data_IF_545629222327
#
_entry.id   IF_545629222327
#
_cell.length_a   1.000
_cell.length_b   1.000
_cell.length_c   1.000
_cell.angle_alpha   90.00
_cell.angle_beta   90.00
_cell.angle_gamma   90.00
#
_symmetry.space_group_name_H-M   'P 1'
#
loop_
_entity.id
_entity.type
_entity.pdbx_description
1 polymer ?
#
# COMPACT_ATOMS: atom_id res chain seq x y z
N UNK A 1 1.65 -28.27 15.34
CA UNK A 1 2.91 -27.65 14.55
C UNK A 1 3.82 -28.95 14.32
N UNK A 2 4.13 -28.63 12.92
CA UNK A 2 5.23 -29.75 12.34
C UNK A 2 7.02 -29.51 12.51
N UNK A 3 6.69 -28.36 12.99
CA UNK A 3 8.16 -27.29 13.07
C UNK A 3 8.73 -28.55 13.84
N UNK A 4 10.49 -28.63 13.13
CA UNK A 4 11.66 -29.08 13.32
C UNK A 4 12.91 -28.27 13.81
N UNK A 5 13.38 -27.62 14.76
CA UNK A 5 14.38 -26.57 15.18
C UNK A 5 15.80 -27.09 14.90
N UNK A 6 15.79 -28.78 14.71
CA UNK A 6 17.62 -28.83 13.75
C UNK A 6 17.68 -28.74 12.54
N UNK A 7 16.20 -28.09 11.78
CA UNK A 7 16.78 -27.93 10.28
C UNK A 7 16.91 -26.14 10.15
N UNK A 8 16.96 -25.54 11.54
CA UNK A 8 17.88 -23.88 11.97
C UNK A 8 19.19 -23.98 11.04
N UNK A 9 19.43 -22.64 10.31
CA UNK A 9 20.84 -22.79 10.23
C UNK A 9 21.73 -22.62 11.59
N UNK A 10 22.72 -23.14 11.30
CA UNK A 10 24.27 -23.47 11.99
C UNK A 10 24.81 -22.33 12.01
N UNK A 11 25.54 -21.58 10.99
CA UNK A 11 26.47 -20.33 10.79
C UNK A 11 25.50 -18.82 11.30
N UNK A 12 25.27 -19.12 12.62
CA UNK A 12 24.38 -17.96 13.32
C UNK A 12 25.47 -17.14 13.32
N UNK A 13 26.17 -16.36 13.46
CA UNK A 13 27.43 -16.25 14.11
C UNK A 13 28.02 -15.45 12.44
N UNK A 14 28.30 -13.63 12.86
CA UNK A 14 28.94 -13.56 11.97
C UNK A 14 30.43 -13.59 11.72
N UNK A 15 30.95 -13.95 10.82
CA UNK A 15 32.71 -14.21 10.82
C UNK A 15 33.16 -12.97 11.02
N UNK A 16 34.50 -13.25 11.91
CA UNK A 16 35.58 -12.44 12.06
C UNK A 16 36.10 -12.52 10.98
N UNK A 17 35.90 -11.47 9.67
CA UNK A 17 36.75 -12.34 8.48
C UNK A 17 37.36 -10.82 8.23
N UNK A 18 38.48 -10.83 7.16
CA UNK A 18 38.90 -9.77 6.74
C UNK A 18 38.31 -9.24 5.49
N UNK A 19 38.01 -8.04 4.91
CA UNK A 19 37.41 -7.26 4.57
C UNK A 19 37.91 -8.18 2.95
N UNK A 20 38.91 -8.70 2.34
CA UNK A 20 38.78 -9.30 0.93
C UNK A 20 38.31 -10.38 0.48
N UNK A 21 37.74 -11.09 1.27
CA UNK A 21 36.96 -12.28 1.04
C UNK A 21 35.01 -12.17 1.26
N UNK A 22 34.35 -13.07 -0.09
CA UNK A 22 32.89 -13.19 0.46
C UNK A 22 32.81 -13.63 1.70
N UNK A 23 32.00 -13.70 2.30
CA UNK A 23 31.38 -14.25 3.62
C UNK A 23 29.82 -14.31 3.64
N UNK A 24 29.27 -14.73 4.62
CA UNK A 24 27.87 -15.27 4.48
C UNK A 24 27.50 -15.77 6.22
N UNK A 25 26.59 -15.63 6.53
CA UNK A 25 26.18 -15.85 7.87
C UNK A 25 24.31 -15.56 8.09
N UNK A 26 23.33 -16.03 8.69
CA UNK A 26 22.22 -16.21 9.23
C UNK A 26 21.81 -15.26 10.74
N UNK A 27 21.26 -14.52 10.68
CA UNK A 27 21.01 -13.78 11.72
C UNK A 27 19.40 -14.11 12.15
N UNK A 28 18.82 -14.21 13.42
CA UNK A 28 17.44 -14.57 13.78
C UNK A 28 17.04 -13.49 13.54
N UNK A 29 15.79 -13.64 12.93
CA UNK A 29 14.86 -11.97 12.71
C UNK A 29 14.26 -12.00 14.08
N UNK A 30 14.23 -11.05 14.99
CA UNK A 30 14.07 -10.99 16.24
C UNK A 30 11.93 -10.73 16.37
N UNK A 31 11.58 -10.65 17.23
CA UNK A 31 10.27 -10.81 17.34
C UNK A 31 9.69 -9.12 17.21
N UNK A 32 8.72 -9.01 16.15
CA UNK A 32 8.06 -7.48 15.96
C UNK A 32 9.20 -6.73 15.26
N UNK A 33 10.02 -7.13 14.78
CA UNK A 33 11.12 -6.62 13.77
C UNK A 33 9.87 -6.47 12.36
N UNK A 34 10.21 -5.81 11.51
CA UNK A 34 9.48 -5.58 10.45
C UNK A 34 9.69 -6.41 9.53
N UNK A 35 10.20 -7.41 9.28
CA UNK A 35 10.45 -8.51 8.25
C UNK A 35 9.40 -9.62 9.21
N UNK A 36 9.12 -9.72 10.76
CA UNK A 36 8.61 -10.73 11.21
C UNK A 36 7.01 -10.24 10.97
N UNK A 37 6.59 -8.99 10.78
CA UNK A 37 5.47 -8.59 11.49
C UNK A 37 5.01 -8.66 10.06
N UNK A 38 5.73 -8.42 8.85
CA UNK A 38 5.40 -8.73 7.39
C UNK A 38 4.83 -9.37 7.34
N UNK A 39 5.87 -11.16 7.89
CA UNK A 39 5.66 -12.45 7.33
C UNK A 39 4.45 -13.08 8.17
N UNK A 40 4.12 -12.89 9.44
CA UNK A 40 3.14 -12.76 10.05
C UNK A 40 1.73 -12.32 9.74
N UNK A 41 1.59 -11.00 9.24
CA UNK A 41 0.68 -10.59 8.45
C UNK A 41 -0.10 -11.15 7.45
N UNK A 42 1.37 -11.03 6.00
CA UNK A 42 0.57 -11.79 4.80
C UNK A 42 0.34 -13.34 5.01
N UNK A 43 1.03 -14.18 6.19
CA UNK A 43 0.36 -15.10 6.36
C UNK A 43 -0.62 -15.75 7.52
N UNK A 44 -1.42 -14.85 7.96
CA UNK A 44 -2.53 -14.71 8.82
C UNK A 44 -3.31 -14.35 7.78
N UNK A 45 -3.45 -13.62 7.31
CA UNK A 45 -4.44 -12.85 5.66
C UNK A 45 -4.36 -14.30 4.87
N UNK A 46 -3.97 -14.63 4.56
CA UNK A 46 -3.88 -15.96 4.01
C UNK A 46 -4.90 -16.92 4.16
N UNK A 47 -4.48 -17.26 5.25
CA UNK A 47 -4.94 -18.30 5.95
C UNK A 47 -6.38 -18.32 6.77
N UNK A 48 -6.61 -16.91 7.24
CA UNK A 48 -8.32 -16.23 7.40
C UNK A 48 -8.56 -16.00 6.40
N UNK A 49 -8.63 -15.74 5.09
CA UNK A 49 -9.29 -16.16 4.21
C UNK A 49 -9.76 -17.58 3.63
N UNK A 50 -8.74 -18.13 3.29
CA UNK A 50 -8.78 -19.69 3.59
C UNK A 50 -9.57 -20.59 4.57
N UNK A 51 -10.07 -20.01 5.71
CA UNK A 51 -11.00 -20.54 7.07
C UNK A 51 -12.25 -19.45 7.13
N UNK A 52 -12.26 -18.63 6.49
CA UNK A 52 -13.55 -17.83 6.76
C UNK A 52 -14.18 -17.66 5.64
N UNK A 53 -15.43 -17.27 5.94
CA UNK A 53 -16.63 -16.75 4.42
C UNK A 53 -16.35 -15.16 4.26
N UNK A 54 -15.22 -14.64 4.97
CA UNK A 54 -15.37 -13.12 4.60
C UNK A 54 -14.21 -12.63 3.55
N UNK A 55 -15.07 -11.85 2.42
CA UNK A 55 -13.96 -11.99 1.69
C UNK A 55 -13.03 -11.05 1.06
N UNK A 56 -12.57 -10.73 2.60
CA UNK A 56 -10.90 -10.18 3.20
C UNK A 56 -10.97 -10.38 4.26
N UNK A 57 -9.54 -10.59 4.68
CA UNK A 57 -9.59 -10.64 6.46
C UNK A 57 -9.78 -9.36 6.82
N UNK A 58 -9.98 -8.82 8.22
CA UNK A 58 -9.74 -7.35 8.87
C UNK A 58 -8.50 -6.89 8.51
N UNK A 59 -8.27 -5.35 8.17
CA UNK A 59 -7.07 -5.24 8.37
C UNK A 59 -6.71 -5.19 9.94
N UNK A 60 -5.08 -5.95 9.80
CA UNK A 60 -4.63 -6.13 11.30
C UNK A 60 -4.32 -7.46 11.77
N UNK A 61 -4.89 -8.51 10.91
CA UNK A 61 -4.82 -9.72 10.57
C UNK A 61 -3.78 -10.51 11.22
N UNK A 62 -2.99 -10.70 12.08
CA UNK A 62 -1.47 -11.30 12.63
C UNK A 62 -1.43 -12.76 12.75
N UNK A 63 -0.93 -13.77 13.08
CA UNK A 63 -0.52 -14.94 13.44
C UNK A 63 -0.38 -14.45 14.49
N UNK A 64 -0.24 -14.67 16.06
CA UNK A 64 0.23 -14.28 17.42
C UNK A 64 2.05 -14.72 17.43
N UNK A 65 2.51 -16.51 16.58
CA UNK A 65 3.41 -16.67 16.39
C UNK A 65 3.21 -17.29 15.17
N UNK A 66 4.81 -17.72 14.71
CA UNK A 66 4.79 -18.80 13.69
C UNK A 66 4.89 -20.20 14.40
N UNK A 67 4.45 -21.19 13.84
CA UNK A 67 4.03 -22.53 14.32
C UNK A 67 5.63 -22.95 15.18
N UNK A 68 5.00 -23.61 16.29
CA UNK A 68 6.25 -24.16 17.60
C UNK A 68 6.92 -24.50 16.23
N UNK A 69 8.49 -24.61 16.48
CA UNK A 69 9.40 -25.00 15.95
C UNK A 69 9.95 -24.60 14.34
N UNK A 70 9.09 -23.39 14.12
CA UNK A 70 9.50 -22.31 12.87
C UNK A 70 9.88 -21.47 13.43
N UNK A 71 11.34 -20.47 12.65
CA UNK A 71 11.72 -19.70 12.47
C UNK A 71 12.38 -18.86 11.69
N UNK A 72 12.20 -17.47 11.51
CA UNK A 72 12.68 -16.41 10.43
C UNK A 72 13.86 -16.36 10.79
N UNK A 73 14.68 -15.92 9.11
CA UNK A 73 16.53 -15.48 9.44
C UNK A 73 16.32 -14.88 8.35
N UNK A 74 17.29 -14.01 8.30
CA UNK A 74 18.11 -13.29 7.14
C UNK A 74 19.63 -14.03 6.94
N UNK A 75 19.46 -14.37 5.51
CA UNK A 75 20.99 -15.06 5.53
C UNK A 75 21.66 -13.64 4.56
N UNK A 76 22.88 -12.85 5.55
CA UNK A 76 23.44 -12.13 4.99
C UNK A 76 24.76 -12.50 4.29
N UNK A 77 24.63 -11.37 3.38
CA UNK A 77 25.81 -12.29 2.35
C UNK A 77 26.77 -10.90 1.64
N UNK A 78 28.24 -10.53 2.14
CA UNK A 78 29.02 -9.97 1.56
C UNK A 78 29.78 -10.41 0.03
N UNK A 79 29.80 -9.63 -0.65
CA UNK A 79 30.40 -9.61 -1.34
C UNK A 79 31.86 -9.01 -1.79
N UNK A 80 33.07 -9.18 -2.52
CA UNK A 80 34.10 -8.73 -2.55
C UNK A 80 33.98 -6.99 -2.79
N UNK A 81 33.29 -6.69 -3.63
CA UNK A 81 33.07 -5.34 -3.77
C UNK A 81 32.42 -4.32 -2.99
N UNK A 82 32.15 -5.06 -1.50
CA UNK A 82 31.66 -4.37 -0.15
C UNK A 82 30.24 -4.28 -0.29
N UNK A 83 29.76 -4.96 -1.45
CA UNK A 83 28.05 -4.89 -1.47
C UNK A 83 27.59 -6.09 -0.29
N UNK A 84 26.57 -5.30 -0.14
CA UNK A 84 25.87 -6.21 1.19
C UNK A 84 24.66 -6.74 0.78
N UNK A 85 24.28 -7.95 0.41
CA UNK A 85 22.97 -8.65 -0.14
C UNK A 85 21.83 -9.52 1.32
N UNK A 86 20.90 -9.37 1.89
CA UNK A 86 20.18 -9.81 2.53
C UNK A 86 19.05 -10.59 1.90
N UNK A 87 18.57 -11.56 2.15
CA UNK A 87 17.97 -12.13 2.06
C UNK A 87 16.82 -13.12 3.04
N UNK A 88 15.67 -13.27 2.88
CA UNK A 88 14.97 -13.48 4.47
C UNK A 88 14.24 -15.08 4.35
N UNK A 89 14.43 -15.98 5.20
CA UNK A 89 14.32 -17.42 5.04
C UNK A 89 13.17 -18.14 6.44
N UNK A 90 12.34 -18.49 6.06
CA UNK A 90 11.57 -19.23 7.15
C UNK A 90 12.62 -20.67 7.00
N UNK A 91 13.06 -21.22 8.56
CA UNK A 91 13.10 -22.52 8.61
C UNK A 91 12.35 -23.30 9.54
N UNK A 92 12.03 -24.41 9.55
CA UNK A 92 11.68 -24.94 10.83
C UNK A 92 10.79 -26.21 10.07
N UNK A 93 10.90 -26.43 8.65
CA UNK A 93 10.23 -27.75 7.38
C UNK A 93 10.62 -28.77 7.79
N UNK A 94 10.21 -30.21 8.31
CA UNK A 94 10.83 -31.07 8.50
C UNK A 94 11.61 -32.25 7.49
N UNK A 95 11.34 -31.43 6.11
CA UNK A 95 12.14 -31.57 5.43
C UNK A 95 13.72 -31.31 4.92
N UNK A 96 13.94 -30.55 6.09
CA UNK A 96 15.13 -29.55 5.92
C UNK A 96 15.36 -28.63 5.22
N UNK A 97 14.18 -28.27 4.54
CA UNK A 97 13.95 -27.44 3.10
C UNK A 97 13.63 -25.95 4.01
N UNK A 98 13.78 -25.10 3.64
CA UNK A 98 13.39 -23.04 3.66
C UNK A 98 12.43 -22.76 2.84
N UNK A 99 11.59 -21.91 3.27
CA UNK A 99 10.87 -21.45 2.48
C UNK A 99 11.29 -19.84 2.26
N UNK A 100 11.18 -19.55 0.79
CA UNK A 100 12.14 -18.02 0.31
C UNK A 100 11.16 -17.28 0.84
N UNK A 101 9.61 -17.16 0.58
CA UNK A 101 8.77 -16.17 0.53
C UNK A 101 7.17 -16.56 1.39
N UNK A 102 6.95 -15.59 1.89
CA UNK A 102 5.15 -15.86 2.75
C UNK A 102 4.43 -16.99 1.39
N UNK A 103 4.50 -16.61 0.38
CA UNK A 103 4.20 -17.70 -0.47
C UNK A 103 4.25 -18.71 -0.82
N UNK A 104 5.41 -19.05 -0.49
CA UNK A 104 6.25 -20.64 -0.70
C UNK A 104 5.66 -21.46 0.71
N UNK A 105 5.54 -20.78 1.98
CA UNK A 105 4.77 -20.87 2.95
C UNK A 105 3.37 -21.24 3.45
N UNK A 106 2.45 -20.20 2.83
CA UNK A 106 0.82 -20.42 3.03
C UNK A 106 0.36 -21.51 2.76
N UNK A 107 0.69 -22.17 1.72
CA UNK A 107 0.01 -23.55 1.24
C UNK A 107 0.40 -24.42 2.70
N UNK A 108 1.22 -24.49 3.19
CA UNK A 108 1.84 -25.15 4.01
C UNK A 108 0.87 -24.85 5.56
N UNK A 109 1.10 -23.21 5.89
CA UNK A 109 0.46 -23.08 7.11
C UNK A 109 -1.47 -23.31 6.99
N UNK A 110 -1.33 -23.13 5.91
CA UNK A 110 -3.19 -23.89 5.73
C UNK A 110 -2.97 -25.42 6.17
N UNK A 111 -1.86 -26.05 5.17
CA UNK A 111 -2.60 -27.29 5.83
C UNK A 111 -2.24 -27.55 7.58
N UNK A 112 -1.33 -26.88 7.59
CA UNK A 112 -1.35 -27.43 9.45
C UNK A 112 -2.42 -26.72 10.15
N UNK A 113 -3.37 -25.71 9.87
CA UNK A 113 -4.80 -25.51 10.50
C UNK A 113 -5.56 -26.37 10.18
N UNK A 114 -5.55 -27.03 9.09
CA UNK A 114 -6.48 -28.50 8.60
C UNK A 114 -5.75 -29.74 9.64
N UNK A 115 -4.70 -29.99 9.79
CA UNK A 115 -5.12 -30.72 10.55
C UNK A 115 -4.79 -30.58 12.25
N UNK A 116 -5.19 -29.55 12.78
CA UNK A 116 -5.29 -29.06 13.96
C UNK A 116 -6.47 -29.91 14.27
N UNK A 117 -6.63 -30.32 15.71
CA UNK A 117 -7.78 -31.00 15.89
C UNK A 117 -8.61 -30.43 16.34
N UNK A 118 -8.33 -28.73 16.94
CA UNK A 118 -9.29 -27.70 17.64
C UNK A 118 -10.01 -27.06 16.09
N UNK A 119 -9.37 -27.27 14.81
CA UNK A 119 -10.29 -27.02 13.50
C UNK A 119 -11.25 -27.30 13.15
N UNK A 120 -12.26 -27.13 13.25
CA UNK A 120 -13.78 -27.51 13.32
C UNK A 120 -14.63 -27.16 11.62
N UNK A 121 -13.46 -26.02 10.96
CA UNK A 121 -14.04 -25.52 9.53
C UNK A 121 -14.62 -26.89 8.29
N UNK A 122 -15.69 -26.34 8.59
CA UNK A 122 -15.93 -27.25 7.01
C UNK A 122 -15.39 -27.21 6.11
N UNK A 123 -14.35 -26.34 5.71
CA UNK A 123 -12.94 -26.50 4.72
C UNK A 123 -11.76 -27.08 4.68
N UNK A 124 -11.98 -27.88 6.34
CA UNK A 124 -10.67 -28.69 6.46
C UNK A 124 -10.18 -29.54 5.62
N UNK A 125 -11.30 -30.49 5.13
CA UNK A 125 -10.96 -31.50 4.36
C UNK A 125 -10.12 -31.12 2.66
N UNK A 126 -10.72 -30.05 2.08
CA UNK A 126 -9.95 -29.44 1.15
C UNK A 126 -8.43 -29.17 0.97
N UNK A 127 -7.94 -28.87 2.58
CA UNK A 127 -6.67 -29.05 2.60
C UNK A 127 -6.07 -30.07 3.22
N UNK A 128 -6.24 -30.93 4.01
CA UNK A 128 -5.78 -32.28 4.09
C UNK A 128 -4.62 -32.17 3.61
N UNK A 129 -4.24 -32.50 2.80
CA UNK A 129 -3.21 -32.46 1.60
C UNK A 129 -2.28 -31.33 1.51
N UNK A 130 -1.34 -31.09 2.10
CA UNK A 130 0.04 -30.24 2.03
C UNK A 130 0.25 -30.19 0.60
N UNK A 131 0.27 -28.45 -0.29
CA UNK A 131 0.66 -28.57 -1.59
C UNK A 131 1.60 -27.65 -1.75
N UNK A 132 2.28 -27.61 -0.43
CA UNK A 132 3.69 -26.77 -0.39
C UNK A 132 4.77 -27.06 -1.35
N UNK A 133 5.43 -26.70 -1.13
CA UNK A 133 6.78 -26.67 -1.99
C UNK A 133 7.94 -27.98 -1.67
N UNK A 134 7.89 -27.85 -0.24
CA UNK A 134 8.65 -28.63 0.22
C UNK A 134 8.01 -30.07 0.66
N UNK A 135 6.89 -29.91 0.93
CA UNK A 135 5.95 -31.47 1.20
C UNK A 135 5.80 -32.94 0.24
N UNK A 136 6.18 -31.82 -1.40
CA UNK A 136 5.80 -32.33 -2.85
C UNK A 136 7.79 -33.05 -3.06
N UNK A 137 8.45 -33.12 -2.34
CA UNK A 137 9.94 -33.11 -2.77
C UNK A 137 10.15 -34.32 -2.36
N UNK A 138 9.40 -35.47 -1.26
CA UNK A 138 9.62 -36.56 -1.09
C UNK A 138 9.97 -37.89 -2.64
N UNK A 139 9.45 -37.75 -3.73
CA UNK A 139 9.85 -38.45 -4.51
C UNK A 139 10.59 -37.82 -5.71
N UNK A 140 12.15 -38.09 -5.40
CA UNK A 140 13.23 -38.16 -6.46
C UNK A 140 12.99 -38.51 -7.65
N UNK A 141 12.26 -37.59 -8.70
CA UNK A 141 12.69 -37.52 -9.97
C UNK A 141 13.59 -36.26 -10.11
N UNK A 142 14.88 -36.17 -10.82
CA UNK A 142 15.68 -35.21 -11.73
C UNK A 142 14.69 -34.68 -12.58
N UNK A 143 14.22 -33.43 -12.19
CA UNK A 143 14.16 -32.37 -12.99
C UNK A 143 15.03 -31.36 -13.57
N UNK A 144 15.77 -32.08 -14.77
CA UNK A 144 16.44 -30.45 -15.34
C UNK A 144 15.28 -29.32 -15.37
N UNK A 145 15.87 -28.34 -15.33
CA UNK A 145 15.42 -27.10 -14.95
C UNK A 145 14.26 -26.55 -15.81
N UNK A 146 13.44 -27.22 -15.34
CA UNK A 146 11.87 -26.92 -16.43
C UNK A 146 11.81 -25.40 -16.80
N UNK A 147 12.03 -25.50 -18.19
CA UNK A 147 11.73 -24.17 -18.68
C UNK A 147 10.63 -23.51 -18.43
N UNK A 148 10.13 -22.05 -18.00
CA UNK A 148 8.80 -21.90 -17.34
C UNK A 148 7.96 -22.00 -18.58
N UNK A 149 6.89 -23.05 -18.34
CA UNK A 149 5.79 -22.76 -19.08
C UNK A 149 5.51 -21.17 -19.40
N UNK A 150 5.77 -20.52 -20.68
CA UNK A 150 5.03 -19.87 -21.08
C UNK A 150 3.21 -20.24 -20.99
N UNK A 151 2.65 -20.45 -20.08
CA UNK A 151 1.77 -20.74 -20.15
C UNK A 151 0.55 -19.49 -19.16
N UNK A 152 0.92 -18.25 -19.51
CA UNK A 152 -0.18 -17.53 -19.01
C UNK A 152 -1.24 -18.44 -18.81
N UNK A 153 -2.00 -18.98 -18.40
CA UNK A 153 -3.47 -19.94 -18.18
C UNK A 153 -4.31 -18.92 -18.29
N UNK A 154 -5.09 -19.03 -18.93
CA UNK A 154 -6.60 -17.92 -18.87
C UNK A 154 -6.70 -17.58 -17.79
N UNK A 155 -6.54 -16.90 -17.12
CA UNK A 155 -6.63 -16.30 -15.64
C UNK A 155 -8.08 -15.40 -15.89
N UNK A 156 -9.18 -15.34 -15.70
CA UNK A 156 -10.60 -15.09 -15.94
C UNK A 156 -10.42 -13.35 -15.80
N UNK A 157 -10.32 -12.25 -16.49
CA UNK A 157 -10.47 -10.98 -16.88
C UNK A 157 -10.29 -9.95 -16.03
N UNK A 158 -11.55 -10.85 -15.07
CA UNK A 158 -11.91 -10.18 -13.42
C UNK A 158 -10.83 -10.41 -12.27
N UNK A 159 -10.29 -11.61 -12.27
CA UNK A 159 -9.87 -12.35 -11.40
C UNK A 159 -7.94 -11.61 -11.61
N UNK A 160 -7.55 -11.56 -12.86
CA UNK A 160 -6.82 -10.50 -13.24
C UNK A 160 -6.52 -8.96 -12.72
N UNK A 161 -7.79 -8.59 -12.92
CA UNK A 161 -8.00 -6.93 -12.05
C UNK A 161 -7.95 -6.94 -11.14
N UNK A 162 -8.71 -7.57 -10.56
CA UNK A 162 -8.62 -7.78 -9.00
C UNK A 162 -7.40 -8.41 -7.97
N UNK A 163 -6.61 -8.75 -8.60
CA UNK A 163 -5.38 -8.58 -8.57
C UNK A 163 -4.14 -8.24 -8.68
N UNK A 164 -4.44 -7.05 -9.44
CA UNK A 164 -3.71 -6.01 -10.23
C UNK A 164 -3.95 -4.91 -9.30
N UNK A 165 -5.44 -4.82 -9.30
CA UNK A 165 -6.09 -3.59 -8.35
C UNK A 165 -5.51 -3.65 -7.04
N UNK A 166 -5.43 -5.19 -6.20
CA UNK A 166 -4.68 -5.63 -4.90
C UNK A 166 -3.21 -5.44 -5.08
N UNK A 167 -2.82 -5.67 -6.17
CA UNK A 167 -1.12 -5.19 -5.79
C UNK A 167 -1.01 -3.54 -6.65
N UNK A 168 -1.89 -2.58 -6.61
CA UNK A 168 -1.49 -1.56 -7.14
C UNK A 168 -1.77 -0.72 -5.44
N UNK A 169 -2.48 -1.33 -4.79
CA UNK A 169 -3.13 -0.77 -3.10
C UNK A 169 -1.85 -1.01 -2.59
N UNK A 170 -1.47 -2.44 -2.61
CA UNK A 170 -0.68 -2.54 -1.66
C UNK A 170 0.85 -2.25 -1.75
N UNK A 171 1.32 -2.00 -3.17
CA UNK A 171 2.51 -0.94 -3.52
C UNK A 171 2.27 0.21 -3.29
N UNK A 172 0.88 0.87 -3.39
CA UNK A 172 0.92 2.58 -2.84
C UNK A 172 0.98 2.46 -1.18
N UNK A 173 0.28 1.35 -0.43
CA UNK A 173 0.33 1.58 0.75
C UNK A 173 1.75 1.61 1.37
N UNK A 174 2.40 0.53 0.88
CA UNK A 174 3.90 0.32 1.34
C UNK A 174 4.89 0.89 0.93
N UNK A 175 5.02 1.62 0.15
CA UNK A 175 5.90 2.89 -0.51
C UNK A 175 5.57 4.03 0.36
N UNK A 176 7.06 3.79 1.48
CA UNK A 176 7.31 5.22 1.68
C UNK A 176 7.21 6.03 1.62
N UNK A 177 6.76 7.52 2.05
CA UNK A 177 6.97 8.69 2.02
C UNK A 177 5.94 9.53 1.07
N UNK A 178 5.85 10.66 1.08
CA UNK A 178 4.76 11.05 0.08
C UNK A 178 4.43 10.42 -1.43
N UNK A 179 3.33 10.24 -1.89
CA UNK A 179 3.63 9.95 -3.17
C UNK A 179 2.45 10.04 -3.77
N UNK A 180 2.54 10.40 -5.07
CA UNK A 180 1.31 10.86 -5.88
C UNK A 180 0.99 9.58 -6.33
N UNK A 181 -0.71 9.38 -6.69
CA UNK A 181 -1.02 8.06 -6.97
C UNK A 181 -1.66 8.18 -8.96
N UNK A 182 -1.73 7.18 -9.34
CA UNK A 182 -2.46 6.71 -10.71
C UNK A 182 -3.68 7.21 -10.51
N UNK A 183 -4.10 8.37 -11.48
CA UNK A 183 -5.30 8.56 -12.04
C UNK A 183 -5.52 10.16 -10.77
N UNK A 184 -4.63 10.09 -9.77
CA UNK A 184 -4.77 11.41 -9.03
C UNK A 184 -4.91 12.83 -10.44
N UNK A 185 -5.45 14.14 -9.86
CA UNK A 185 -5.22 15.16 -10.46
C UNK A 185 -4.03 16.06 -9.93
N UNK A 186 -3.08 16.86 -10.04
CA UNK A 186 -1.82 17.29 -9.82
C UNK A 186 -1.31 18.18 -10.61
N UNK A 187 -1.02 19.47 -10.09
CA UNK A 187 -0.18 20.56 -10.52
C UNK A 187 1.30 19.79 -10.82
N UNK A 188 1.51 20.47 -12.22
CA UNK A 188 2.76 20.15 -13.09
C UNK A 188 3.04 21.15 -13.60
N UNK A 189 4.77 21.49 -12.77
CA UNK A 189 5.68 22.83 -13.31
C UNK A 189 5.68 22.29 -14.78
N UNK A 190 5.45 23.25 -15.84
CA UNK A 190 5.72 23.82 -17.28
C UNK A 190 7.34 24.28 -17.71
N UNK A 191 7.07 25.10 -16.44
CA UNK A 191 8.39 25.58 -16.73
C UNK A 191 9.90 24.96 -16.79
N UNK A 192 11.18 25.74 -16.56
CA UNK A 192 12.17 25.51 -16.76
C UNK A 192 12.33 25.44 -15.34
N UNK A 193 12.85 24.58 -14.83
CA UNK A 193 13.80 23.86 -13.77
C UNK A 193 14.63 24.87 -13.11
N UNK A 194 15.15 25.65 -13.53
CA UNK A 194 16.06 27.06 -12.82
C UNK A 194 14.91 27.88 -12.44
N UNK A 195 14.16 28.36 -13.06
CA UNK A 195 13.08 29.14 -12.58
C UNK A 195 11.90 28.15 -11.40
N UNK A 196 12.13 27.14 -11.00
CA UNK A 196 11.36 26.67 -10.15
C UNK A 196 12.08 26.67 -9.10
N UNK A 197 13.12 26.54 -8.67
CA UNK A 197 14.04 27.00 -7.65
C UNK A 197 14.31 28.46 -7.72
N UNK A 198 14.07 29.34 -8.33
CA UNK A 198 13.73 30.82 -8.30
C UNK A 198 13.38 31.61 -9.07
N UNK A 199 12.03 31.19 -8.49
CA UNK A 199 10.68 31.90 -9.45
C UNK A 199 10.92 34.04 -9.11
N UNK A 200 10.95 34.01 -10.50
CA UNK A 200 10.91 35.50 -10.94
C UNK A 200 9.69 35.95 -10.65
N UNK A 201 9.18 36.72 -9.69
CA UNK A 201 7.49 37.13 -10.28
C UNK A 201 7.20 37.63 -11.60
N UNK A 202 7.65 37.81 -12.07
CA UNK A 202 7.65 38.30 -13.44
C UNK A 202 7.70 37.30 -14.72
N UNK A 203 7.21 36.18 -14.56
CA UNK A 203 6.78 35.20 -15.63
C UNK A 203 5.38 35.36 -16.16
N UNK A 204 5.53 36.32 -17.25
CA UNK A 204 3.63 36.37 -17.79
C UNK A 204 2.71 35.07 -18.41
N UNK A 205 3.44 34.00 -18.10
CA UNK A 205 2.99 32.65 -18.57
C UNK A 205 2.84 31.99 -17.66
N UNK A 206 1.76 30.83 -17.62
CA UNK A 206 1.56 30.08 -16.30
C UNK A 206 2.35 28.93 -16.33
N UNK A 207 3.34 29.17 -15.78
CA UNK A 207 4.50 28.00 -15.30
C UNK A 207 3.25 26.68 -14.69
N UNK A 208 2.40 26.71 -14.21
CA UNK A 208 1.99 25.50 -13.67
C UNK A 208 0.70 25.07 -14.67
N UNK A 209 0.86 24.13 -14.81
CA UNK A 209 -0.17 23.13 -15.54
C UNK A 209 -1.22 22.38 -14.83
N UNK A 210 -2.19 22.17 -14.87
CA UNK A 210 -2.54 21.14 -14.47
C UNK A 210 -3.03 19.21 -15.05
N UNK A 211 -2.76 17.78 -14.87
CA UNK A 211 -3.10 17.21 -15.20
C UNK A 211 -3.09 15.59 -14.18
N UNK A 212 -3.39 14.25 -14.54
CA UNK A 212 -3.58 13.13 -14.27
C UNK A 212 -2.58 12.41 -14.67
N UNK A 213 -2.41 12.07 -13.26
CA UNK A 213 -0.99 11.05 -13.40
C UNK A 213 -1.78 9.27 -14.09
N UNK A 214 -0.73 9.43 -15.22
CA UNK A 214 -1.04 8.02 -15.93
C UNK A 214 -0.21 6.67 -15.29
N UNK A 215 0.54 7.54 -15.35
CA UNK A 215 1.86 6.15 -14.29
C UNK A 215 2.59 7.12 -13.20
N UNK A 216 3.37 6.31 -12.49
CA UNK A 216 4.28 6.37 -11.60
C UNK A 216 5.47 5.74 -11.79
N UNK A 217 6.75 5.93 -11.78
CA UNK A 217 8.17 5.37 -11.21
C UNK A 217 7.83 3.55 -10.40
N UNK A 218 8.53 2.44 -11.09
CA UNK A 218 8.14 1.49 -10.32
C UNK A 218 9.22 1.66 -9.00
N UNK A 219 8.22 1.45 -7.71
CA UNK A 219 9.26 0.95 -6.55
C UNK A 219 9.39 -0.57 -6.25
N UNK A 220 10.55 -0.64 -7.22
CA UNK A 220 11.17 -2.28 -7.54
C UNK A 220 12.60 -2.07 -7.21
N UNK A 221 13.72 -2.22 -5.91
CA UNK A 221 13.23 -2.43 -4.92
C UNK A 221 12.59 -1.03 -3.74
N UNK A 222 11.88 -1.58 -2.85
CA UNK A 222 11.66 -0.86 -1.24
C UNK A 222 12.83 0.30 -1.05
N UNK A 223 13.42 1.14 -1.52
CA UNK A 223 14.28 1.65 -0.92
C UNK A 223 15.13 1.66 0.84
N UNK A 224 16.20 1.64 1.34
CA UNK A 224 16.31 1.26 2.34
C UNK A 224 15.82 2.71 3.32
N UNK A 225 15.48 2.82 3.80
CA UNK A 225 14.93 3.83 4.19
C UNK A 225 15.99 3.82 5.34
N UNK A 226 17.02 5.06 5.11
CA UNK A 226 17.70 5.80 6.20
C UNK A 226 16.98 6.81 7.06
N UNK A 227 17.06 5.86 8.43
CA UNK A 227 16.63 6.83 9.60
C UNK A 227 17.25 8.30 9.90
N UNK A 228 17.21 9.07 8.63
CA UNK A 228 18.06 10.63 9.52
C UNK A 228 17.37 10.91 10.87
N UNK A 229 17.47 11.07 11.68
CA UNK A 229 16.94 11.62 13.10
C UNK A 229 17.39 13.32 12.74
N UNK A 230 15.88 13.97 12.08
CA UNK A 230 15.65 15.30 12.11
C UNK A 230 15.33 15.75 13.55
N UNK A 231 16.43 15.84 14.59
CA UNK A 231 15.85 17.19 15.93
C UNK A 231 15.09 18.18 14.70
N UNK A 232 14.36 18.80 14.84
CA UNK A 232 13.12 19.32 14.16
C UNK A 232 12.00 19.29 13.17
N UNK A 233 11.56 18.31 12.80
CA UNK A 233 10.47 18.10 12.29
C UNK A 233 9.53 18.42 13.06
N UNK A 234 8.97 19.64 12.46
CA UNK A 234 7.39 20.37 13.31
C UNK A 234 6.93 20.69 12.85
N UNK A 235 6.01 19.66 12.32
CA UNK A 235 4.96 19.75 11.41
C UNK A 235 4.54 18.74 10.37
N UNK A 236 3.33 18.78 10.12
CA UNK A 236 3.12 18.24 8.51
C UNK A 236 3.82 18.63 7.59
N UNK A 237 3.29 20.46 7.69
CA UNK A 237 3.93 21.54 6.47
C UNK A 237 5.48 21.36 6.17
N UNK A 238 6.73 20.86 7.02
CA UNK A 238 7.91 20.56 6.66
C UNK A 238 7.93 19.53 5.65
N UNK A 239 6.86 18.66 5.56
CA UNK A 239 6.66 17.11 4.43
C UNK A 239 6.54 17.92 3.15
N UNK A 240 6.46 18.49 3.18
CA UNK A 240 5.69 19.20 1.44
C UNK A 240 6.65 20.00 0.92
N UNK A 241 8.03 19.70 1.49
CA UNK A 241 9.15 20.85 0.71
C UNK A 241 10.34 19.93 0.58
N UNK A 242 11.18 19.29 1.18
CA UNK A 242 12.18 18.81 1.13
C UNK A 242 12.57 17.54 1.26
N UNK A 243 11.80 16.54 1.00
CA UNK A 243 12.47 15.30 0.78
C UNK A 243 11.88 14.41 -0.49
N UNK A 244 13.02 14.56 -1.31
CA UNK A 244 12.87 14.08 -2.43
C UNK A 244 12.79 12.48 -2.27
N UNK A 245 11.93 11.98 -2.85
CA UNK A 245 11.91 10.53 -2.74
C UNK A 245 13.07 9.54 -3.12
N UNK A 246 12.93 8.52 -2.54
CA UNK A 246 14.30 7.80 -2.63
C UNK A 246 14.83 7.01 -3.77
N UNK A 247 13.48 7.55 -4.69
CA UNK A 247 13.92 6.57 -6.33
C UNK A 247 14.11 8.21 -7.07
N UNK A 248 14.50 9.41 -6.46
CA UNK A 248 15.32 10.14 -7.69
C UNK A 248 16.88 10.29 -8.08
N UNK A 249 17.17 9.52 -6.79
CA UNK A 249 19.10 9.57 -6.39
C UNK A 249 19.63 8.51 -6.80
N UNK A 250 18.97 7.88 -7.64
CA UNK A 250 19.59 6.38 -8.30
C UNK A 250 19.66 5.74 -9.59
N UNK A 251 19.87 6.43 -10.66
CA UNK A 251 20.32 5.41 -12.14
C UNK A 251 20.24 6.74 -13.36
N UNK A 252 21.44 6.02 -14.24
CA UNK A 252 21.46 6.65 -15.33
C UNK A 252 20.63 7.21 -16.42
N UNK A 253 19.31 6.51 -16.30
CA UNK A 253 17.73 6.83 -17.01
C UNK A 253 17.34 7.65 -16.25
N UNK A 254 17.16 8.84 -16.53
CA UNK A 254 16.32 10.09 -15.64
C UNK A 254 14.70 9.91 -16.25
N UNK A 255 14.79 9.16 -17.89
CA UNK A 255 13.40 9.51 -18.32
C UNK A 255 12.40 7.91 -17.70
N UNK A 256 13.11 7.00 -17.53
CA UNK A 256 12.26 6.00 -16.19
C UNK A 256 12.15 6.32 -14.69
N UNK A 257 12.80 6.83 -14.33
CA UNK A 257 12.36 7.43 -12.89
C UNK A 257 11.32 8.48 -12.52
N UNK A 258 10.57 9.41 -13.71
CA UNK A 258 9.36 9.84 -13.34
C UNK A 258 8.46 9.73 -13.40
N UNK A 259 7.50 10.74 -13.18
CA UNK A 259 6.33 10.23 -13.86
C UNK A 259 5.51 10.66 -14.99
N UNK A 260 4.64 9.97 -15.50
CA UNK A 260 3.70 10.42 -16.63
C UNK A 260 2.47 11.45 -16.46
N UNK A 261 2.39 12.30 -17.20
CA UNK A 261 1.09 12.90 -16.57
C UNK A 261 0.87 13.19 -17.75
N UNK A 262 -0.66 13.12 -17.87
CA UNK A 262 -1.31 13.66 -18.81
C UNK A 262 -2.26 15.17 -18.80
N UNK A 263 -1.51 16.05 -19.48
CA UNK A 263 -2.86 17.23 -18.99
C UNK A 263 -3.87 17.30 -19.39
N UNK A 264 -4.93 17.77 -18.32
CA UNK A 264 -6.19 18.51 -18.70
C UNK A 264 -6.57 18.76 -20.11
N UNK A 265 -7.94 18.38 -21.11
CA UNK A 265 -8.51 18.67 -21.78
C UNK A 265 -9.73 18.11 -22.02
N UNK A 266 -10.35 18.74 -22.88
CA UNK A 266 -12.10 18.10 -23.31
C UNK A 266 -11.61 17.18 -24.37
N UNK A 267 -10.31 17.72 -25.75
CA UNK A 267 -10.56 16.52 -26.61
C UNK A 267 -8.60 16.77 -27.06
N UNK A 268 -9.21 15.24 -27.15
CA UNK A 268 -8.01 14.27 -27.98
C UNK A 268 -6.89 14.34 -28.73
N UNK A 269 -5.88 14.82 -28.91
CA UNK A 269 -4.70 13.86 -28.27
C UNK A 269 -4.29 15.01 -27.20
N UNK A 270 -4.73 14.69 -25.89
CA UNK A 270 -4.27 15.42 -24.47
C UNK A 270 -2.45 15.07 -24.83
N UNK A 271 -2.28 16.43 -24.61
CA UNK A 271 -0.62 16.56 -24.13
C UNK A 271 0.13 15.48 -23.10
N UNK A 272 1.08 14.98 -23.51
CA UNK A 272 1.57 13.90 -22.41
C UNK A 272 2.78 14.45 -21.89
N UNK A 273 3.35 14.30 -20.46
CA UNK A 273 4.34 14.39 -19.99
C UNK A 273 5.07 13.74 -19.64
N UNK A 274 6.12 12.99 -19.98
CA UNK A 274 7.06 11.98 -19.58
C UNK A 274 8.23 12.03 -18.88
N UNK A 275 8.59 11.04 -17.98
CA UNK A 275 9.68 11.61 -16.87
C UNK A 275 9.78 13.10 -16.11
N UNK A 276 8.61 12.95 -15.79
CA UNK A 276 8.32 14.24 -15.02
C UNK A 276 8.96 13.38 -13.41
N UNK A 277 10.02 14.68 -12.98
CA UNK A 277 10.21 14.42 -11.32
C UNK A 277 9.04 15.09 -10.53
N UNK A 278 9.12 13.78 -9.39
CA UNK A 278 8.39 14.28 -8.20
C UNK A 278 8.17 16.01 -7.40
N UNK A 279 9.56 16.33 -7.33
CA UNK A 279 9.66 18.03 -7.25
C UNK A 279 8.85 18.83 -8.31
N UNK A 280 8.56 18.80 -9.22
CA UNK A 280 7.68 19.13 -10.75
C UNK A 280 6.30 19.00 -10.30
N UNK A 281 6.34 18.13 -9.34
CA UNK A 281 4.51 18.34 -8.71
C UNK A 281 3.94 18.36 -7.64
N UNK A 282 2.84 18.80 -7.57
CA UNK A 282 2.20 18.84 -6.10
C UNK A 282 0.90 18.85 -6.17
N UNK A 283 0.47 17.87 -5.26
CA UNK A 283 -1.49 17.96 -4.81
C UNK A 283 -2.17 19.24 -5.21
N UNK A 284 -3.32 18.71 -6.23
CA UNK A 284 -4.15 19.88 -6.37
C UNK A 284 -4.56 21.20 -5.48
N UNK A 285 -4.63 20.63 -3.88
CA UNK A 285 -4.75 21.28 -3.06
C UNK A 285 -3.99 22.36 -2.30
N UNK A 286 -2.89 21.93 -3.02
CA UNK A 286 -1.33 23.06 -2.16
C UNK A 286 -1.60 24.01 -3.32
N UNK A 287 -2.61 24.31 -3.78
CA UNK A 287 -3.27 26.01 -4.61
C UNK A 287 -4.40 26.09 -4.24
N UNK A 288 -4.64 26.49 -3.10
CA UNK A 288 -6.29 26.83 -2.95
C UNK A 288 -6.64 27.77 -3.54
N UNK A 289 -6.18 28.72 -3.89
CA UNK A 289 -6.22 30.28 -4.67
C UNK A 289 -6.95 29.37 -6.31
N UNK A 290 -6.33 28.17 -6.45
CA UNK A 290 -7.08 27.87 -8.37
C UNK A 290 -7.88 26.80 -8.18
N UNK A 291 -8.68 26.37 -6.89
CA UNK A 291 -9.71 25.92 -6.96
C UNK A 291 -10.95 26.33 -7.77
N UNK A 292 -10.87 27.97 -7.15
CA UNK A 292 -12.67 28.22 -7.74
C UNK A 292 -12.01 29.05 -9.42
N UNK A 293 -12.68 29.73 -10.21
CA UNK A 293 -12.40 30.20 -11.30
C UNK A 293 -12.00 31.58 -10.94
N UNK A 294 -11.51 32.06 -11.83
CA UNK A 294 -10.96 33.48 -11.71
C UNK A 294 -12.19 34.50 -11.70
N UNK A 295 -12.25 35.33 -11.01
CA UNK A 295 -13.25 36.02 -10.49
C UNK A 295 -13.27 37.41 -12.39
N UNK A 296 -14.33 37.56 -12.83
CA UNK A 296 -14.70 38.28 -14.22
C UNK A 296 -13.49 39.78 -13.86
N UNK A 297 -12.87 40.00 -14.82
CA UNK A 297 -12.43 41.01 -14.56
C UNK A 297 -10.69 40.59 -13.66
N UNK A 298 -10.86 39.52 -13.28
CA UNK A 298 -9.03 39.33 -12.63
C UNK A 298 -7.94 39.09 -13.87
N UNK A 299 -6.79 39.62 -13.86
CA UNK A 299 -5.61 39.39 -14.79
C UNK A 299 -5.01 37.99 -14.40
N UNK A 300 -5.06 37.19 -13.55
CA UNK A 300 -4.70 35.98 -13.12
C UNK A 300 -4.83 35.00 -14.29
N UNK A 301 -3.74 34.79 -14.70
CA UNK A 301 -3.62 33.79 -16.17
C UNK A 301 -3.47 32.61 -15.43
N UNK A 302 -4.23 31.24 -15.99
CA UNK A 302 -4.29 30.49 -16.15
C UNK A 302 -4.16 29.51 -17.34
N UNK A 303 -3.31 27.81 -16.94
CA UNK A 303 -3.03 27.12 -18.11
C UNK A 303 -4.56 26.91 -18.66
N UNK A 304 -4.89 26.30 -19.67
CA UNK A 304 -6.04 26.01 -20.09
C UNK A 304 -6.11 24.56 -19.43
N UNK A 305 -5.30 23.48 -19.02
CA UNK A 305 -6.01 22.46 -18.69
C UNK A 305 -6.26 22.66 -16.81
N UNK A 306 -6.58 24.17 -16.54
CA UNK A 306 -6.77 24.14 -14.80
C UNK A 306 -8.03 23.74 -15.13
N UNK A 307 -8.88 24.59 -16.13
CA UNK A 307 -10.33 24.71 -15.85
C UNK A 307 -10.94 22.83 -15.99
N UNK A 308 -10.14 22.16 -16.87
CA UNK A 308 -10.82 21.00 -17.03
C UNK A 308 -10.11 19.52 -15.40
N UNK A 309 -8.98 20.46 -15.05
CA UNK A 309 -8.88 19.65 -13.81
C UNK A 309 -9.99 20.01 -12.63
N UNK A 310 -10.42 21.42 -12.77
CA UNK A 310 -11.37 21.68 -11.66
C UNK A 310 -12.94 20.74 -11.81
N UNK A 311 -13.12 20.96 -13.09
CA UNK A 311 -13.84 19.88 -13.57
C UNK A 311 -14.17 18.38 -13.09
N UNK A 312 -12.82 17.38 -13.02
CA UNK A 312 -12.51 15.96 -12.57
C UNK A 312 -12.55 16.44 -11.51
N UNK A 313 -12.09 17.65 -10.71
CA UNK A 313 -11.91 17.71 -8.96
C UNK A 313 -12.60 17.71 -8.45
N UNK A 314 -14.63 17.99 -9.21
CA UNK A 314 -15.88 18.59 -8.73
C UNK A 314 -16.34 16.67 -8.67
N UNK A 315 -16.03 15.82 -9.03
CA UNK A 315 -16.30 14.30 -9.08
C UNK A 315 -15.71 13.67 -8.02
N UNK A 316 -16.37 12.36 -7.82
CA UNK A 316 -16.32 11.47 -7.07
C UNK A 316 -16.85 9.83 -7.73
N UNK A 317 -16.06 8.70 -7.39
CA UNK A 317 -16.48 7.79 -8.11
C UNK A 317 -15.70 6.35 -7.12
N UNK A 318 -16.52 5.61 -6.13
CA UNK A 318 -16.04 4.50 -5.96
C UNK A 318 -15.48 3.15 -7.00
N UNK A 319 -14.54 2.25 -6.37
CA UNK A 319 -13.79 1.26 -7.45
C UNK A 319 -13.62 -0.04 -6.82
N UNK A 320 -13.57 -0.98 -7.56
CA UNK A 320 -12.84 -2.23 -6.87
C UNK A 320 -13.69 -2.66 -5.58
N UNK A 321 -15.52 -3.60 -6.41
CA UNK A 321 -16.59 -3.77 -5.28
C UNK A 321 -15.90 -5.07 -5.04
N UNK A 322 -16.03 -5.28 -3.34
CA UNK A 322 -15.52 -6.01 -3.03
C UNK A 322 -16.86 -7.26 -2.69
N UNK A 323 -18.06 -6.55 -2.87
CA UNK A 323 -19.14 -7.19 -2.90
C UNK A 323 -20.22 -7.02 -1.28
N UNK A 324 -21.54 -7.73 -1.38
CA UNK A 324 -22.61 -7.42 -1.24
C UNK A 324 -22.47 -7.23 0.27
N UNK A 325 -23.08 -7.13 1.48
CA UNK A 325 -23.16 -7.56 3.08
C UNK A 325 -23.98 -6.89 3.53
N UNK A 326 -24.35 -7.50 5.08
CA UNK A 326 -25.02 -6.86 5.84
C UNK A 326 -24.37 -5.69 6.80
N UNK A 327 -24.81 -4.85 7.01
CA UNK A 327 -24.68 -3.50 7.85
C UNK A 327 -24.56 -3.73 9.53
N UNK A 328 -25.96 -4.44 9.28
CA UNK A 328 -25.98 -4.87 11.12
C UNK A 328 -25.86 -6.66 11.23
N UNK A 329 -25.26 -7.38 12.14
CA UNK A 329 -25.64 -8.50 12.45
C UNK A 329 -27.24 -8.94 12.97
N UNK A 330 -27.63 -9.89 12.28
CA UNK A 330 -28.94 -9.78 12.90
C UNK A 330 -29.38 -9.41 14.46
N UNK A 331 -30.57 -8.81 14.64
CA UNK A 331 -31.27 -8.37 16.17
C UNK A 331 -31.70 -7.03 16.01
N UNK A 332 -31.77 -6.28 14.70
CA UNK A 332 -32.86 -4.90 14.65
C UNK A 332 -33.32 -5.26 13.41
N UNK A 333 -34.84 -4.31 13.18
CA UNK A 333 -35.96 -4.92 12.49
C UNK A 333 -34.74 -4.39 11.03
N UNK A 334 -33.95 -3.60 10.79
CA UNK A 334 -33.81 -3.26 9.39
C UNK A 334 -32.73 -4.12 8.89
N UNK A 335 -32.68 -5.12 7.52
CA UNK A 335 -30.87 -5.45 7.23
C UNK A 335 -31.12 -4.84 6.40
N UNK A 336 -30.72 -4.14 6.37
CA UNK A 336 -29.91 -2.97 5.15
C UNK A 336 -28.70 -3.85 4.61
N UNK A 337 -28.05 -3.89 3.14
CA UNK A 337 -27.48 -4.36 2.44
C UNK A 337 -26.53 -3.51 1.93
N UNK A 338 -25.59 -3.30 1.95
CA UNK A 338 -24.34 -2.58 1.29
C UNK A 338 -23.50 -3.25 0.46
N UNK A 339 -23.10 -2.39 -0.78
CA UNK A 339 -21.67 -2.65 -1.42
C UNK A 339 -20.80 -2.02 -0.99
N UNK A 340 -19.68 -3.32 -0.84
CA UNK A 340 -18.03 -2.29 -0.44
C UNK A 340 -17.51 -1.80 -1.12
N UNK A 341 -16.22 -1.19 -1.43
CA UNK A 341 -15.18 -0.88 -1.97
C UNK A 341 -14.03 -0.63 -1.65
N UNK A 342 -12.83 -0.89 -2.22
CA UNK A 342 -11.77 -1.17 -1.86
C UNK A 342 -11.25 0.43 -1.72
N UNK A 343 -11.72 1.25 -2.56
CA UNK A 343 -11.16 2.68 -2.33
C UNK A 343 -12.26 3.78 -3.52
N UNK A 344 -12.19 5.12 -3.42
CA UNK A 344 -12.45 6.30 -3.74
C UNK A 344 -11.48 6.94 -4.57
N UNK A 345 -12.22 7.60 -5.42
CA UNK A 345 -11.72 8.76 -6.10
C UNK A 345 -12.70 9.88 -5.05
N UNK A 346 -11.92 10.55 -4.90
CA UNK A 346 -12.81 11.75 -4.03
C UNK A 346 -12.16 13.26 -5.00
N UNK A 347 -13.03 14.58 -5.80
CA UNK A 347 -11.92 15.55 -6.68
C UNK A 347 -10.25 14.65 -7.39
N UNK A 348 -9.76 15.36 -6.79
CA UNK A 348 -8.42 15.10 -7.28
C UNK A 348 -7.65 13.82 -6.75
N UNK A 349 -7.82 13.44 -5.21
CA UNK A 349 -7.37 12.44 -4.55
C UNK A 349 -7.77 10.97 -4.98
N UNK A 350 -7.22 9.99 -4.67
CA UNK A 350 -7.68 8.85 -4.67
C UNK A 350 -7.27 7.69 -3.08
N UNK A 351 -8.55 7.14 -2.82
CA UNK A 351 -8.44 7.02 -1.52
C UNK A 351 -8.46 5.58 -1.37
N UNK A 352 -7.34 4.46 -0.27
CA UNK A 352 -8.07 3.12 -0.17
C UNK A 352 -8.43 3.24 1.23
N UNK A 353 -9.42 2.24 1.42
CA UNK A 353 -9.35 1.25 2.53
C UNK A 353 -7.82 0.70 3.65
N UNK A 354 -7.66 0.89 4.97
CA UNK A 354 -6.64 1.25 5.33
C UNK A 354 -5.23 2.57 5.30
N UNK A 355 -6.20 3.40 4.80
CA UNK A 355 -5.39 5.03 4.45
C UNK A 355 -6.06 5.96 5.24
N UNK A 356 -4.67 6.91 6.10
CA UNK A 356 -6.08 7.82 6.83
C UNK A 356 -5.87 9.07 6.08
N UNK A 357 -7.32 9.71 6.15
CA UNK A 357 -7.93 10.64 5.88
C UNK A 357 -8.10 11.93 6.67
N UNK A 358 -7.89 13.19 6.31
CA UNK A 358 -8.41 14.29 7.26
C UNK A 358 -10.32 14.50 7.16
N UNK A 359 -10.80 14.61 8.14
CA UNK A 359 -11.86 15.01 8.37
C UNK A 359 -12.58 15.76 9.40
N UNK A 360 -13.06 16.76 8.96
CA UNK A 360 -13.50 18.14 9.55
C UNK A 360 -14.51 17.50 10.39
N UNK A 361 -14.34 18.25 11.93
CA UNK A 361 -15.22 18.13 12.82
C UNK A 361 -16.91 18.45 13.34
N UNK A 362 -17.08 19.57 11.52
CA UNK A 362 -18.00 20.35 11.33
C UNK A 362 -18.06 21.33 10.60
N UNK A 363 -19.11 22.12 9.72
CA UNK A 363 -19.00 22.96 8.94
C UNK A 363 -18.46 24.25 9.07
N UNK A 364 -18.07 24.45 10.40
CA UNK A 364 -17.30 25.16 10.46
C UNK A 364 -16.22 25.18 12.07
N UNK A 365 -15.60 24.49 11.94
CA UNK A 365 -14.18 24.12 12.45
C UNK A 365 -13.30 24.05 11.66
N UNK A 366 -12.06 25.09 11.98
CA UNK A 366 -11.02 24.55 11.64
C UNK A 366 -10.40 23.32 12.09
N UNK A 367 -10.66 22.59 13.05
CA UNK A 367 -10.51 21.64 13.71
C UNK A 367 -10.33 19.87 12.59
N UNK A 368 -9.24 19.46 12.91
CA UNK A 368 -9.39 18.34 11.56
C UNK A 368 -9.21 16.78 12.67
N UNK A 369 -9.41 16.17 12.28
CA UNK A 369 -9.54 14.73 12.90
C UNK A 369 -8.56 14.17 11.78
N UNK A 370 -7.87 12.80 12.35
CA UNK A 370 -7.46 11.96 11.04
C UNK A 370 -8.56 10.47 10.88
N UNK A 371 -9.57 10.72 10.46
CA UNK A 371 -10.13 9.15 10.36
C UNK A 371 -9.27 8.18 9.14
N UNK A 372 -8.99 7.16 10.34
CA UNK A 372 -8.33 5.33 9.56
C UNK A 372 -9.50 5.01 8.97
N UNK A 373 -9.68 5.21 7.56
CA UNK A 373 -10.47 4.28 6.60
C UNK A 373 -10.77 3.29 6.78
N UNK A 374 -11.42 1.91 7.45
CA UNK A 374 -11.71 0.26 7.41
C UNK A 374 -12.43 0.16 6.27
N UNK A 375 -13.73 0.91 6.15
CA UNK A 375 -15.04 0.47 4.92
C UNK A 375 -14.89 1.70 4.17
N UNK A 376 -15.31 1.57 3.15
CA UNK A 376 -15.82 2.55 1.73
C UNK A 376 -17.14 1.23 1.40
N UNK A 377 -18.47 2.02 1.58
CA UNK A 377 -19.84 1.25 1.44
C UNK A 377 -20.77 2.58 0.99
N UNK A 378 -21.86 1.50 -0.02
CA UNK A 378 -22.72 2.18 -0.59
C UNK A 378 -23.92 1.62 -0.14
N UNK A 379 -24.90 2.36 0.05
CA UNK A 379 -26.51 1.98 0.17
C UNK A 379 -27.47 2.63 -0.33
N UNK A 380 -28.18 1.69 -0.91
CA UNK A 380 -29.34 2.15 -1.84
C UNK A 380 -30.27 2.05 -0.56
N UNK A 381 -31.09 3.21 -0.79
CA UNK A 381 -32.23 3.51 -0.18
C UNK A 381 -33.63 4.10 -0.51
N UNK A 382 -34.67 4.14 -0.50
CA UNK A 382 -35.69 4.92 -1.06
C UNK A 382 -35.91 6.33 -0.09
N UNK A 383 -35.79 7.45 -0.93
CA UNK A 383 -36.24 8.64 -0.03
C UNK A 383 -37.57 8.64 0.31
N UNK A 384 -37.91 9.05 1.87
CA UNK A 384 -39.02 9.37 2.05
C UNK A 384 -39.93 9.99 1.76
N UNK A 385 -39.40 11.26 1.54
CA UNK A 385 -40.32 12.17 0.80
C UNK A 385 -40.82 12.28 -0.47
N UNK A 386 -39.60 11.68 -1.24
CA UNK A 386 -39.72 11.79 -2.87
C UNK A 386 -40.21 10.23 -3.36
N UNK A 387 -39.62 9.06 -2.53
CA UNK A 387 -39.95 8.06 -2.56
C UNK A 387 -38.90 7.32 -4.35
N UNK A 388 -38.32 8.54 -4.10
CA UNK A 388 -36.91 7.89 -5.09
C UNK A 388 -36.04 7.17 -4.86
N UNK A 389 -35.21 6.37 -5.78
CA UNK A 389 -33.63 5.32 -5.10
C UNK A 389 -32.92 6.98 -5.23
N UNK A 390 -31.86 6.38 -3.62
CA UNK A 390 -31.12 7.54 -3.20
C UNK A 390 -29.98 6.63 -2.97
N UNK A 391 -29.01 6.77 -3.20
CA UNK A 391 -27.64 6.26 -3.05
C UNK A 391 -26.88 7.04 -2.08
N UNK A 392 -26.23 6.30 -0.65
CA UNK A 392 -25.57 7.05 -0.10
C UNK A 392 -24.38 5.86 0.03
N UNK A 393 -23.32 7.03 -0.28
CA UNK A 393 -21.69 6.88 0.30
C UNK A 393 -21.34 6.85 1.44
N UNK A 394 -20.63 5.89 2.33
CA UNK A 394 -20.45 5.91 3.73
C UNK A 394 -18.97 5.63 3.93
N UNK A 395 -17.73 6.45 4.40
CA UNK A 395 -16.31 6.54 4.71
C UNK A 395 -16.26 6.12 6.08
N UNK A 396 -16.25 4.68 6.43
CA UNK A 396 -16.10 4.62 8.06
C UNK A 396 -14.77 3.96 8.77
N UNK A 397 -14.55 4.79 10.03
CA UNK A 397 -13.32 3.77 10.71
C UNK A 397 -13.21 4.14 11.93
N UNK A 398 -12.06 3.86 12.27
CA UNK A 398 -11.56 4.74 13.70
C UNK A 398 -10.78 6.40 13.07
N UNK A 399 -11.35 6.84 14.58
CA UNK A 399 -10.89 8.32 14.45
C UNK A 399 -9.79 8.65 15.50
N UNK A 400 -9.03 9.67 15.00
CA UNK A 400 -7.89 9.83 15.80
C UNK A 400 -7.57 11.30 15.61
N UNK A 401 -7.45 11.73 17.12
CA UNK A 401 -7.35 13.60 16.90
C UNK A 401 -6.28 13.65 17.91
N UNK A 402 -6.31 14.99 18.42
CA UNK A 402 -4.96 15.78 19.76
C UNK A 402 -5.23 14.48 21.01
N UNK A 403 -4.08 13.68 21.62
CA UNK A 403 -4.59 13.55 22.97
C UNK A 403 -4.48 14.32 23.99
N UNK A 404 -4.63 15.30 23.80
CA UNK A 404 -4.97 16.70 24.74
C UNK A 404 -6.31 16.40 25.13
N UNK A 405 -7.40 15.72 24.31
CA UNK A 405 -8.49 16.43 24.47
C UNK A 405 -9.42 14.99 24.53
N UNK A 406 -9.14 13.92 24.49
CA UNK A 406 -9.43 12.60 24.66
C UNK A 406 -8.19 11.97 25.72
N UNK A 407 -8.96 11.38 26.77
CA UNK A 407 -8.15 11.36 28.19
C UNK A 407 -7.65 9.72 28.07
N UNK A 408 -7.24 9.36 26.39
CA UNK A 408 -6.39 8.55 26.41
C UNK A 408 -4.53 9.15 26.49
N UNK A 409 -4.23 8.72 27.09
CA UNK A 409 -2.40 9.03 27.17
C UNK A 409 -1.94 8.96 25.55
N UNK A 410 -0.82 9.51 25.65
CA UNK A 410 0.02 9.28 24.28
C UNK A 410 0.18 7.50 23.85
N UNK A 411 -0.25 7.24 22.60
CA UNK A 411 0.00 6.09 22.00
C UNK A 411 1.03 5.01 22.35
N UNK A 412 0.71 3.77 22.99
CA UNK A 412 2.00 3.06 23.29
C UNK A 412 2.70 2.42 21.85
N UNK A 413 4.20 2.45 22.15
CA UNK A 413 4.64 1.74 21.05
C UNK A 413 4.12 0.51 20.11
N UNK A 414 3.65 0.01 21.34
CA UNK A 414 2.34 -1.26 20.55
C UNK A 414 1.73 -0.41 19.64
N UNK A 415 0.83 0.35 20.09
CA UNK A 415 -0.02 1.28 19.44
C UNK A 415 0.24 1.92 18.18
N UNK A 416 1.41 2.52 18.40
CA UNK A 416 2.04 2.91 17.20
C UNK A 416 2.53 2.48 16.22
N UNK A 417 3.44 1.39 16.25
CA UNK A 417 3.14 -0.22 15.48
C UNK A 417 2.29 -1.07 15.06
N UNK A 418 1.01 -0.50 15.12
CA UNK A 418 -0.48 -1.15 14.47
C UNK A 418 -0.53 -0.07 13.62
N UNK A 419 -0.47 1.37 13.51
CA UNK A 419 -1.20 2.54 12.93
C UNK A 419 -0.53 1.76 11.08
N UNK A 420 -1.41 2.06 10.41
CA UNK A 420 -0.61 2.21 9.03
C UNK A 420 0.75 2.76 8.91
N UNK A 421 1.76 2.78 7.89
CA UNK A 421 2.91 3.50 7.66
C UNK A 421 3.00 4.44 7.15
N UNK A 422 2.07 4.93 6.61
CA UNK A 422 1.79 6.59 6.27
C UNK A 422 1.11 7.36 7.89
N UNK A 423 0.92 6.82 9.13
CA UNK A 423 0.51 7.29 9.91
C UNK A 423 1.68 7.32 10.96
N UNK A 424 3.23 6.07 10.90
CA UNK A 424 3.93 6.53 11.66
C UNK A 424 5.00 7.89 10.90
#
# INVERSE_FOLDING_TARGET
>A
SDGNVSTHPTNTTQPNTHPSQPWEYFRPVERDEHKDLVWRSKTASAAALAYTKTPQPPCNTFICDFPAGYRLFEHIKHKPDGAKRTDTYLFGHPSGGRFRSTNEFIPHLIHLFAIDPANQSPLVESHKICPCCLCKTGAKESRTPARTPSRVADIPPEQAWNEAATLERVGEQETPGWILRKGEVVWVWTGTVDALENPVDNVESPSWAAGIIFSRPSLSPVPKLRPVPRANAGSFADVEMNDAPTWEDGGEDKKKNGYVIVLCAEKEPKERLDGVPQHCIMPWLARPDFIQPPAAGSRRKEHPSVAWARKACSTFSYFDPTGEKRLYPSGQDKTEMATFYNGLFIGAEKIFIGEPVRVKKGDNSDEEDVLLVEFIYVVNHTDQLTGKPVESVHVAGNLYGDPTRHKKGELTPEEWIVLPLRMR
#
